data_IF_996157604494
#
_entry.id   IF_996157604494
#
_cell.length_a   1.000
_cell.length_b   1.000
_cell.length_c   1.000
_cell.angle_alpha   90.00
_cell.angle_beta   90.00
_cell.angle_gamma   90.00
#
_symmetry.space_group_name_H-M   'P 1'
#
loop_
_entity.id
_entity.type
_entity.pdbx_description
1 polymer ?
#
# COMPACT_ATOMS: atom_id res chain seq x y z
N UNK A 1 2.87 9.11 -14.84
CA UNK A 1 3.80 8.98 -13.30
C UNK A 1 3.12 9.34 -12.47
N UNK A 2 2.22 9.89 -12.21
CA UNK A 2 0.97 10.87 -11.03
C UNK A 2 0.30 9.19 -10.96
N UNK A 3 -0.17 9.28 -11.89
CA UNK A 3 -1.32 7.74 -11.59
C UNK A 3 -0.75 6.84 -11.09
N UNK A 4 0.22 6.31 -11.57
CA UNK A 4 1.44 5.13 -10.68
C UNK A 4 1.45 5.08 -9.49
N UNK A 5 2.29 6.46 -9.24
CA UNK A 5 2.83 7.16 -8.43
C UNK A 5 1.74 7.10 -6.86
N UNK A 6 0.27 7.06 -7.40
CA UNK A 6 -0.62 7.23 -6.49
C UNK A 6 -1.10 6.02 -6.09
N UNK A 7 -0.90 4.92 -6.78
CA UNK A 7 -1.07 3.26 -6.57
C UNK A 7 -0.06 2.75 -4.91
N UNK A 8 1.13 3.59 -5.14
CA UNK A 8 1.94 2.90 -3.83
C UNK A 8 1.53 4.13 -2.84
N UNK A 9 1.73 5.22 -2.72
CA UNK A 9 1.78 6.18 -1.94
C UNK A 9 1.16 7.42 -1.71
N UNK A 10 0.26 7.91 -1.00
CA UNK A 10 -0.65 8.92 -1.16
C UNK A 10 0.38 10.22 -1.35
N UNK A 11 0.26 10.84 -2.64
CA UNK A 11 1.13 12.15 -2.98
C UNK A 11 0.92 13.00 -3.02
N UNK A 12 1.52 14.39 -3.15
CA UNK A 12 1.02 15.90 -3.55
C UNK A 12 1.80 16.08 -5.04
N UNK A 13 0.84 16.18 -6.21
CA UNK A 13 1.34 16.66 -7.43
C UNK A 13 1.74 17.96 -7.91
N UNK A 14 2.76 18.43 -8.16
CA UNK A 14 3.19 20.23 -8.54
C UNK A 14 3.67 19.73 -10.14
N UNK A 15 3.14 20.88 -10.86
CA UNK A 15 3.70 21.00 -12.58
C UNK A 15 4.35 21.94 -12.53
N UNK A 16 5.81 21.58 -12.69
CA UNK A 16 6.74 22.99 -13.29
C UNK A 16 6.86 23.38 -14.61
N UNK A 17 6.70 24.60 -15.16
CA UNK A 17 6.49 24.72 -15.81
C UNK A 17 7.81 25.70 -16.24
N UNK A 18 8.74 25.18 -17.73
CA UNK A 18 10.00 25.27 -17.85
C UNK A 18 9.99 27.70 -18.30
N UNK A 19 8.80 27.25 -18.61
CA UNK A 19 8.83 29.20 -18.37
C UNK A 19 8.75 29.96 -17.18
N UNK A 20 8.83 29.32 -16.46
CA UNK A 20 8.08 29.67 -14.88
C UNK A 20 9.26 30.51 -14.45
N UNK A 21 8.23 31.93 -13.70
CA UNK A 21 9.32 33.02 -13.47
C UNK A 21 10.41 32.55 -12.30
N UNK A 22 11.48 33.24 -11.61
CA UNK A 22 11.93 33.04 -10.53
C UNK A 22 11.16 33.34 -9.45
N UNK A 23 10.23 33.89 -9.67
CA UNK A 23 9.30 34.65 -8.23
C UNK A 23 8.40 32.93 -8.32
N UNK A 24 8.28 32.66 -9.54
CA UNK A 24 7.15 31.19 -9.02
C UNK A 24 7.85 30.18 -8.84
N UNK A 25 9.22 29.49 -8.71
CA UNK A 25 10.27 28.84 -8.74
C UNK A 25 10.38 29.33 -6.85
N UNK A 26 10.74 30.69 -6.60
CA UNK A 26 10.55 30.79 -5.06
C UNK A 26 9.37 30.05 -4.27
N UNK A 27 8.29 30.33 -4.64
CA UNK A 27 6.67 30.00 -4.39
C UNK A 27 7.03 28.56 -3.85
N UNK A 28 7.28 27.60 -5.71
CA UNK A 28 7.48 26.91 -4.83
C UNK A 28 8.37 25.77 -4.24
N UNK A 29 9.05 26.34 -3.98
CA UNK A 29 10.38 25.81 -2.83
C UNK A 29 9.88 26.23 -1.94
N UNK A 30 9.19 26.95 -1.30
CA UNK A 30 8.25 27.18 -0.04
C UNK A 30 7.16 26.36 0.06
N UNK A 31 6.16 25.44 -0.94
CA UNK A 31 5.56 24.75 -1.10
C UNK A 31 5.96 23.26 -0.76
N UNK A 32 7.16 22.97 -1.36
CA UNK A 32 7.86 22.30 -0.94
C UNK A 32 8.24 21.53 0.41
N UNK A 33 8.43 22.58 1.00
CA UNK A 33 8.84 23.04 2.57
C UNK A 33 8.73 21.15 3.51
N UNK A 34 7.05 21.56 3.66
CA UNK A 34 6.80 20.04 4.07
C UNK A 34 7.17 18.83 3.61
N UNK A 35 7.71 18.57 2.60
CA UNK A 35 8.27 17.07 2.13
C UNK A 35 9.31 16.91 2.71
N UNK A 36 9.82 15.71 2.55
CA UNK A 36 11.28 15.29 3.31
C UNK A 36 11.70 14.96 1.58
N UNK A 37 11.15 14.32 0.89
CA UNK A 37 11.10 13.35 -0.46
C UNK A 37 10.89 13.86 -1.35
N UNK A 38 11.52 14.53 -2.62
CA UNK A 38 11.03 15.13 -3.50
C UNK A 38 11.27 14.18 -5.01
N UNK A 39 9.69 13.92 -6.07
CA UNK A 39 10.42 12.75 -7.14
C UNK A 39 10.37 13.85 -7.87
N UNK A 40 10.88 14.08 -9.20
CA UNK A 40 11.17 15.14 -10.00
C UNK A 40 10.89 14.28 -11.41
N UNK A 41 9.51 14.23 -12.31
CA UNK A 41 9.73 13.46 -13.82
C UNK A 41 9.83 14.64 -14.61
N UNK A 42 10.33 14.25 -15.36
CA UNK A 42 10.69 15.14 -17.02
C UNK A 42 11.28 14.73 -17.64
N UNK A 43 11.08 15.21 -19.15
CA UNK A 43 11.74 14.35 -19.86
C UNK A 43 12.87 15.43 -20.91
N UNK A 44 12.79 16.79 -20.28
CA UNK A 44 13.88 18.28 -20.77
C UNK A 44 14.37 18.60 -19.20
N UNK A 45 15.46 19.26 -19.65
CA UNK A 45 15.87 20.43 -18.53
C UNK A 45 16.55 21.19 -18.78
N UNK A 46 16.11 22.49 -18.38
CA UNK A 46 16.83 23.48 -18.99
C UNK A 46 17.38 24.29 -17.48
N UNK A 47 18.46 24.77 -18.22
CA UNK A 47 19.17 25.54 -16.86
C UNK A 47 18.16 26.92 -15.87
N UNK A 48 17.24 26.94 -15.62
CA UNK A 48 16.07 26.97 -14.78
C UNK A 48 15.68 26.02 -13.97
N UNK A 49 15.36 25.32 -14.34
CA UNK A 49 14.49 24.12 -14.26
C UNK A 49 16.21 23.16 -13.29
N UNK A 50 17.24 23.50 -13.51
CA UNK A 50 18.64 22.69 -13.41
C UNK A 50 18.60 23.54 -11.79
N UNK A 51 18.29 25.23 -11.94
CA UNK A 51 18.71 25.93 -10.98
C UNK A 51 17.54 25.65 -9.56
N UNK A 52 16.81 25.93 -10.00
CA UNK A 52 15.40 25.39 -9.48
C UNK A 52 15.90 23.21 -8.11
N UNK A 53 15.60 22.16 -8.91
CA UNK A 53 16.27 21.12 -8.50
C UNK A 53 17.64 21.32 -8.13
N UNK A 54 19.01 21.96 -8.19
CA UNK A 54 19.68 22.30 -7.40
C UNK A 54 19.14 23.18 -5.83
N UNK A 55 18.60 24.08 -5.85
CA UNK A 55 17.73 24.78 -4.60
C UNK A 55 16.86 23.99 -3.96
N UNK A 56 16.25 22.86 -4.50
CA UNK A 56 15.43 21.80 -3.66
C UNK A 56 16.83 20.94 -2.62
N UNK A 57 17.77 20.55 -3.42
CA UNK A 57 18.52 19.46 -3.20
C UNK A 57 19.51 19.83 -1.69
N UNK A 58 19.90 20.86 -2.07
CA UNK A 58 20.74 21.83 -0.77
C UNK A 58 19.72 21.16 0.55
N UNK A 59 18.20 21.28 0.70
CA UNK A 59 18.02 20.97 1.85
C UNK A 59 16.92 19.95 1.92
N UNK A 60 16.53 19.21 1.07
CA UNK A 60 16.09 17.98 0.52
C UNK A 60 16.14 16.69 -0.04
N UNK A 61 15.74 15.60 0.38
CA UNK A 61 16.11 14.16 -0.58
C UNK A 61 15.15 14.46 -2.12
N UNK A 62 16.11 14.69 -3.32
CA UNK A 62 15.14 15.14 -4.23
C UNK A 62 15.86 13.24 -5.30
N UNK A 63 14.43 12.68 -5.92
CA UNK A 63 15.21 11.48 -6.36
C UNK A 63 14.82 12.09 -8.24
N UNK A 64 15.40 12.09 -8.85
CA UNK A 64 15.09 12.52 -11.23
C UNK A 64 14.69 11.08 -11.09
N UNK A 65 13.40 11.24 -11.72
CA UNK A 65 13.05 10.21 -13.70
C UNK A 65 13.74 11.16 -14.58
N UNK A 66 14.42 10.71 -15.55
CA UNK A 66 14.74 11.70 -16.55
C UNK A 66 14.42 10.13 -17.79
N UNK A 67 12.92 10.94 -18.83
CA UNK A 67 12.77 10.37 -20.04
C UNK A 67 12.50 11.20 -20.92
N UNK A 68 13.95 12.06 -21.19
CA UNK A 68 14.52 12.54 -22.75
C UNK A 68 15.57 11.62 -23.18
N UNK A 69 15.78 12.79 -24.22
CA UNK A 69 16.81 12.37 -25.05
C UNK A 69 18.16 11.80 -24.49
N UNK A 70 18.77 10.92 -25.29
CA UNK A 70 20.40 10.89 -24.83
C UNK A 70 21.48 12.15 -24.45
N UNK A 71 21.05 13.61 -24.57
CA UNK A 71 21.95 14.38 -24.37
C UNK A 71 21.00 14.90 -23.07
N UNK A 72 21.85 14.31 -21.65
CA UNK A 72 21.49 14.85 -20.52
C UNK A 72 21.86 16.35 -20.36
N UNK A 73 21.60 17.74 -20.63
CA UNK A 73 22.22 18.85 -20.30
C UNK A 73 22.21 19.21 -18.94
N UNK A 74 23.24 19.95 -18.05
CA UNK A 74 23.10 20.84 -17.22
C UNK A 74 23.65 19.47 -15.88
N UNK A 75 23.90 18.21 -16.31
CA UNK A 75 23.49 16.94 -15.11
C UNK A 75 24.70 17.41 -14.13
N UNK A 76 26.09 17.79 -14.36
CA UNK A 76 27.36 18.05 -13.51
C UNK A 76 26.50 19.06 -12.77
N UNK A 77 25.49 20.42 -13.24
CA UNK A 77 24.85 20.83 -11.92
C UNK A 77 24.32 20.13 -10.84
N UNK A 78 23.20 19.53 -11.45
CA UNK A 78 22.57 18.97 -10.30
C UNK A 78 23.03 17.55 -9.89
N UNK A 79 23.64 17.06 -10.54
CA UNK A 79 24.29 15.58 -9.39
C UNK A 79 24.52 15.59 -8.14
N UNK A 80 25.36 16.69 -7.40
CA UNK A 80 25.21 16.76 -6.27
C UNK A 80 24.56 16.87 -5.64
N UNK A 81 23.40 17.52 -5.65
CA UNK A 81 21.70 17.38 -4.96
C UNK A 81 21.26 16.52 -5.48
N UNK A 82 21.01 15.34 -6.20
CA UNK A 82 20.16 14.60 -6.14
C UNK A 82 20.59 13.48 -5.55
N UNK A 83 19.88 12.65 -4.86
CA UNK A 83 19.50 11.29 -4.59
C UNK A 83 19.77 9.71 -5.09
N UNK A 84 19.19 9.81 -6.33
CA UNK A 84 18.93 9.01 -6.97
C UNK A 84 18.42 9.66 -8.19
N UNK A 85 18.80 8.80 -9.36
CA UNK A 85 18.65 9.17 -10.70
C UNK A 85 18.19 8.26 -11.21
N UNK A 86 17.19 8.17 -11.84
CA UNK A 86 16.60 6.87 -13.45
C UNK A 86 16.19 7.75 -14.41
N UNK A 87 17.06 6.87 -15.52
CA UNK A 87 17.23 7.45 -16.82
C UNK A 87 16.39 6.51 -17.99
N UNK A 88 15.23 6.92 -18.27
CA UNK A 88 14.25 6.29 -19.36
C UNK A 88 15.02 6.70 -20.69
N UNK A 89 14.80 5.72 -21.48
CA UNK A 89 15.48 6.82 -22.77
C UNK A 89 13.90 6.74 -23.65
N UNK A 90 13.00 6.53 -23.26
CA UNK A 90 11.49 6.41 -23.74
C UNK A 90 10.69 7.53 -23.10
N UNK A 91 9.61 7.72 -24.08
CA UNK A 91 8.47 8.93 -23.77
C UNK A 91 7.35 8.25 -23.26
N UNK A 92 7.19 7.00 -23.91
CA UNK A 92 5.79 6.12 -23.89
C UNK A 92 5.50 6.36 -22.10
N UNK A 93 4.48 6.53 -22.12
CA UNK A 93 3.12 6.37 -20.79
C UNK A 93 3.45 4.76 -19.89
N UNK A 94 4.12 3.92 -20.81
CA UNK A 94 4.39 2.29 -20.40
C UNK A 94 5.55 2.95 -20.25
N UNK A 95 6.29 3.27 -20.03
CA UNK A 95 7.57 3.20 -19.93
C UNK A 95 7.73 4.31 -18.44
N UNK A 96 7.06 5.15 -18.55
CA UNK A 96 7.52 6.13 -17.64
C UNK A 96 6.47 5.72 -16.15
N UNK A 97 5.59 4.82 -16.81
CA UNK A 97 4.98 3.92 -15.61
C UNK A 97 5.74 3.04 -14.92
N UNK A 98 6.64 2.13 -15.41
CA UNK A 98 7.56 1.15 -15.04
C UNK A 98 8.73 2.45 -14.15
N UNK A 99 9.29 2.94 -14.76
CA UNK A 99 10.32 3.96 -14.26
C UNK A 99 9.70 4.31 -13.01
N UNK A 100 8.15 5.09 -12.47
CA UNK A 100 7.75 5.08 -11.59
C UNK A 100 7.97 4.02 -10.39
N UNK A 101 7.59 2.60 -11.46
CA UNK A 101 7.34 1.35 -10.32
C UNK A 101 8.89 0.94 -9.63
N UNK A 102 10.03 1.26 -10.82
CA UNK A 102 11.44 0.76 -10.27
C UNK A 102 11.77 2.00 -9.14
N UNK A 103 11.36 2.82 -8.95
CA UNK A 103 11.84 3.90 -7.66
C UNK A 103 10.98 3.86 -6.39
N UNK A 104 10.09 2.86 -7.08
CA UNK A 104 8.92 2.96 -5.71
C UNK A 104 9.09 0.93 -5.69
N UNK A 105 10.37 0.15 -5.75
CA UNK A 105 10.13 -0.65 -5.28
C UNK A 105 9.34 -2.03 -6.39
N UNK A 106 8.27 -1.66 -7.00
CA UNK A 106 7.50 -2.44 -7.75
C UNK A 106 8.41 -3.77 -8.71
N UNK A 107 8.68 -2.89 -9.51
CA UNK A 107 10.15 -3.72 -10.57
C UNK A 107 11.45 -3.64 -10.01
N UNK A 108 12.48 -4.87 -10.52
CA UNK A 108 13.38 -4.70 -10.08
C UNK A 108 14.35 -3.70 -11.28
N UNK A 109 15.32 -3.19 -11.05
CA UNK A 109 16.19 -2.04 -11.75
C UNK A 109 17.14 -3.48 -11.94
N UNK A 110 18.08 -3.90 -13.17
CA UNK A 110 19.37 -4.69 -13.35
C UNK A 110 19.98 -3.80 -14.52
N UNK A 111 19.69 -3.01 -15.45
CA UNK A 111 20.31 -2.26 -16.63
C UNK A 111 21.33 -1.56 -16.12
N UNK A 112 22.33 -1.64 -17.18
CA UNK A 112 23.63 -0.47 -16.89
C UNK A 112 23.41 0.09 -18.38
N UNK A 113 24.15 1.15 -18.22
CA UNK A 113 24.54 2.24 -19.76
C UNK A 113 25.36 1.35 -20.47
N UNK A 114 24.34 1.34 -21.83
CA UNK A 114 25.57 1.39 -22.82
C UNK A 114 26.30 1.72 -23.64
N UNK A 115 26.23 3.16 -23.29
CA UNK A 115 27.28 4.12 -23.48
C UNK A 115 27.79 5.13 -22.32
N UNK A 116 28.62 5.72 -22.62
CA UNK A 116 28.78 6.54 -21.40
C UNK A 116 27.92 7.84 -22.49
N UNK A 117 27.19 8.55 -21.03
CA UNK A 117 26.39 9.63 -21.28
C UNK A 117 27.19 11.08 -21.02
N UNK A 118 28.35 11.01 -20.34
CA UNK A 118 29.09 11.74 -19.87
C UNK A 118 30.04 11.32 -18.58
N UNK A 119 31.06 12.36 -18.17
CA UNK A 119 32.27 11.87 -17.80
C UNK A 119 32.24 10.88 -15.88
N UNK A 120 31.01 11.17 -15.85
CA UNK A 120 30.36 10.61 -14.35
C UNK A 120 29.72 9.36 -14.69
N UNK A 121 28.63 9.75 -15.63
CA UNK A 121 27.71 8.67 -16.03
C UNK A 121 28.58 7.47 -17.14
N UNK A 122 29.13 6.88 -17.25
CA UNK A 122 29.72 5.98 -17.69
C UNK A 122 29.21 4.85 -18.27
N UNK A 123 29.75 3.76 -19.28
CA UNK A 123 29.32 2.88 -19.52
C UNK A 123 29.24 2.12 -18.28
N UNK A 124 28.75 0.61 -18.09
CA UNK A 124 28.42 -0.59 -17.33
C UNK A 124 28.08 0.52 -15.41
N UNK A 125 27.95 1.54 -15.67
CA UNK A 125 27.23 1.92 -13.95
C UNK A 125 26.13 1.95 -14.12
N UNK A 126 25.14 1.39 -12.89
CA UNK A 126 24.02 1.55 -12.24
C UNK A 126 23.88 0.34 -11.64
N UNK A 127 22.75 0.81 -11.03
CA UNK A 127 22.43 0.00 -9.42
C UNK A 127 21.42 -1.29 -9.93
N UNK A 128 22.28 -2.27 -9.08
CA UNK A 128 21.05 -3.45 -9.25
C UNK A 128 19.74 -3.29 -8.05
N UNK A 129 18.08 -3.14 -8.28
CA UNK A 129 17.72 -3.10 -7.04
C UNK A 129 16.63 -4.37 -7.20
N UNK A 130 15.83 -4.70 -6.17
CA UNK A 130 15.45 -6.14 -5.95
C UNK A 130 13.49 -5.44 -5.86
N UNK A 131 12.78 -5.98 -6.79
CA UNK A 131 11.00 -5.94 -6.63
C UNK A 131 11.33 -6.19 -4.70
N UNK A 132 10.69 -5.36 -4.12
CA UNK A 132 10.22 -5.40 -2.76
C UNK A 132 8.55 -4.80 -2.51
N UNK A 133 8.24 -4.79 -3.93
CA UNK A 133 6.68 -4.65 -3.64
C UNK A 133 5.72 -5.00 -4.61
N UNK A 134 4.55 -4.75 -4.58
CA UNK A 134 4.20 -5.52 -5.82
C UNK A 134 3.99 -4.42 -7.17
N UNK A 135 3.91 -5.14 -8.37
CA UNK A 135 3.85 -4.23 -9.35
C UNK A 135 2.60 -4.28 -9.88
N UNK A 136 2.32 -2.66 -10.76
CA UNK A 136 0.94 -2.77 -11.75
C UNK A 136 1.13 -2.80 -12.89
N UNK A 137 0.54 -2.75 -13.50
CA UNK A 137 0.53 -3.26 -15.31
C UNK A 137 -0.17 -3.71 -16.39
N UNK A 138 -0.11 -3.59 -17.31
CA UNK A 138 -1.15 -4.51 -18.42
C UNK A 138 -1.15 -5.76 -17.86
N UNK A 139 -2.46 -6.42 -17.85
CA UNK A 139 -3.03 -7.84 -17.77
C UNK A 139 -2.52 -8.60 -19.32
N UNK A 140 -2.05 -7.93 -20.18
CA UNK A 140 -1.25 -8.48 -21.56
C UNK A 140 -0.04 -9.30 -21.07
N UNK A 141 0.93 -8.88 -20.39
CA UNK A 141 1.62 -9.54 -20.10
C UNK A 141 1.49 -10.85 -18.74
N UNK A 142 0.59 -10.81 -18.71
CA UNK A 142 0.17 -12.04 -17.67
C UNK A 142 -0.71 -13.34 -18.40
N UNK A 143 -0.89 -12.75 -19.64
CA UNK A 143 -2.48 -14.06 -20.17
C UNK A 143 -3.51 -13.55 -20.02
N UNK A 144 -4.02 -12.47 -18.92
CA UNK A 144 -5.56 -12.20 -18.45
C UNK A 144 -6.25 -11.70 -19.50
N UNK A 145 -7.50 -12.42 -19.74
CA UNK A 145 -8.33 -11.73 -21.09
C UNK A 145 -8.94 -10.49 -20.00
N UNK A 146 -9.04 -9.88 -20.62
CA UNK A 146 -9.82 -8.01 -19.90
C UNK A 146 -11.31 -8.87 -19.72
N UNK A 147 -11.72 -9.80 -20.79
CA UNK A 147 -13.69 -10.03 -20.88
C UNK A 147 -13.57 -10.74 -19.37
N UNK A 148 -12.71 -12.07 -18.76
CA UNK A 148 -12.40 -12.55 -17.74
C UNK A 148 -12.80 -11.84 -16.57
N UNK A 149 -11.91 -10.35 -16.70
CA UNK A 149 -12.17 -9.46 -15.44
C UNK A 149 -13.35 -8.60 -15.73
N UNK A 150 -14.21 -8.82 -16.72
CA UNK A 150 -15.98 -8.48 -16.66
C UNK A 150 -16.59 -8.88 -15.93
N UNK A 151 -16.96 -10.39 -15.81
CA UNK A 151 -16.94 -11.24 -15.12
C UNK A 151 -17.05 -10.80 -13.68
N UNK A 152 -15.84 -10.57 -12.85
CA UNK A 152 -15.65 -9.91 -11.99
C UNK A 152 -17.10 -8.99 -11.43
N UNK A 153 -16.88 -7.86 -12.12
CA UNK A 153 -17.46 -6.67 -12.27
C UNK A 153 -19.22 -7.11 -12.26
N UNK A 154 -19.57 -7.96 -12.94
CA UNK A 154 -21.11 -8.69 -13.19
C UNK A 154 -20.91 -9.10 -11.57
N UNK A 155 -20.79 -9.70 -11.40
CA UNK A 155 -20.56 -10.76 -10.17
C UNK A 155 -20.68 -9.52 -8.56
N UNK A 156 -19.80 -8.71 -9.23
CA UNK A 156 -20.15 -7.62 -7.77
C UNK A 156 -21.09 -6.61 -7.72
N UNK A 157 -21.45 -6.39 -8.81
CA UNK A 157 -22.40 -5.60 -9.21
C UNK A 157 -23.92 -6.16 -9.26
N UNK A 158 -24.13 -7.36 -9.60
CA UNK A 158 -25.09 -8.64 -9.33
C UNK A 158 -25.35 -8.37 -7.49
N UNK A 159 -24.27 -8.79 -6.66
CA UNK A 159 -24.60 -8.76 -5.67
C UNK A 159 -24.56 -7.74 -5.07
N UNK A 160 -24.34 -6.17 -4.98
CA UNK A 160 -24.78 -5.02 -4.37
C UNK A 160 -26.31 -4.93 -4.93
N UNK A 161 -26.57 -5.37 -6.04
CA UNK A 161 -27.81 -4.92 -6.65
C UNK A 161 -29.19 -6.17 -5.64
N UNK A 162 -28.16 -7.17 -5.50
CA UNK A 162 -29.56 -8.23 -4.66
C UNK A 162 -29.10 -8.02 -2.98
N UNK A 163 -28.41 -6.75 -2.73
CA UNK A 163 -28.44 -6.19 -1.37
C UNK A 163 -27.28 -7.34 -0.30
N UNK A 164 -26.67 -8.34 -0.51
CA UNK A 164 -25.78 -8.95 -0.06
C UNK A 164 -24.79 -7.90 0.64
N UNK A 165 -24.14 -7.19 -0.33
CA UNK A 165 -23.20 -5.92 0.45
C UNK A 165 -23.86 -4.61 0.16
N UNK A 166 -23.76 -3.05 0.79
CA UNK A 166 -23.65 -2.67 -0.06
C UNK A 166 -22.29 -1.45 -1.06
N UNK A 167 -21.40 -2.08 -0.77
CA UNK A 167 -20.09 -2.38 -1.51
C UNK A 167 -19.30 -2.89 -0.88
N UNK A 168 -17.95 -3.15 -1.95
CA UNK A 168 -16.82 -3.66 -1.32
C UNK A 168 -15.50 -2.86 -2.47
N UNK A 169 -13.88 -3.56 -2.24
CA UNK A 169 -13.17 -3.10 -2.67
C UNK A 169 -12.69 -4.94 -3.28
N UNK A 170 -11.85 -4.82 -4.74
CA UNK A 170 -11.40 -6.16 -4.91
C UNK A 170 -10.07 -5.77 -5.43
N UNK A 171 -9.49 -6.49 -4.94
CA UNK A 171 -7.78 -6.78 -5.76
C UNK A 171 -7.38 -8.18 -6.04
N UNK A 172 -7.06 -7.82 -6.95
CA UNK A 172 -6.36 -9.90 -7.47
C UNK A 172 -4.88 -9.41 -8.40
N UNK A 173 -4.15 -10.71 -7.97
CA UNK A 173 -2.91 -9.83 -7.94
C UNK A 173 -2.01 -11.51 -8.47
N UNK A 174 -1.33 -11.58 -9.17
CA UNK A 174 -0.32 -12.69 -9.45
C UNK A 174 0.95 -12.44 -9.97
N UNK A 175 1.79 -13.51 -8.90
CA UNK A 175 2.91 -13.95 -9.17
C UNK A 175 3.66 -12.04 -8.96
N UNK A 176 3.12 -11.45 -7.85
CA UNK A 176 3.41 -10.01 -7.04
C UNK A 176 3.12 -9.20 -8.21
N UNK A 177 2.05 -9.20 -9.24
CA UNK A 177 1.62 -8.13 -10.39
C UNK A 177 0.18 -8.07 -9.70
N UNK A 178 -0.04 -6.93 -9.67
CA UNK A 178 -1.88 -6.55 -9.74
C UNK A 178 -2.31 -6.37 -10.88
N UNK A 179 -3.01 -7.55 -11.05
CA UNK A 179 -4.17 -7.07 -12.55
C UNK A 179 -4.97 -6.18 -12.54
N UNK A 180 -6.01 -6.52 -11.43
CA UNK A 180 -7.36 -6.03 -10.65
C UNK A 180 -7.28 -4.91 -9.82
N UNK A 181 -8.01 -4.42 -9.60
CA UNK A 181 -8.06 -3.44 -7.83
C UNK A 181 -9.51 -2.46 -8.82
N UNK A 182 -10.41 -2.75 -7.87
CA UNK A 182 -11.69 -2.06 -7.93
C UNK A 182 -12.24 -1.70 -7.26
N UNK A 183 -12.85 -0.31 -6.82
CA UNK A 183 -13.87 -0.03 -5.68
C UNK A 183 -15.23 0.03 -6.56
N UNK A 184 -15.93 -0.86 -6.14
CA UNK A 184 -17.90 -0.89 -6.03
C UNK A 184 -18.74 -0.65 -5.13
N UNK A 185 -20.15 0.57 -5.11
CA UNK A 185 -20.70 0.71 -4.56
C UNK A 185 -20.55 1.58 -3.43
N UNK A 186 -21.30 1.34 -1.95
CA UNK A 186 -21.37 2.76 -1.40
C UNK A 186 -20.62 2.22 0.00
N UNK A 187 -20.88 2.73 1.24
CA UNK A 187 -20.41 2.40 2.57
C UNK A 187 -21.72 1.72 3.25
N UNK A 188 -23.21 2.36 2.80
CA UNK A 188 -24.25 1.77 3.69
C UNK A 188 -25.15 2.08 2.22
N UNK A 189 -26.47 1.67 2.48
CA UNK A 189 -27.53 1.58 1.46
C UNK A 189 -28.05 2.71 1.43
N UNK A 190 -27.80 3.71 2.34
CA UNK A 190 -28.34 5.14 2.35
C UNK A 190 -27.84 6.27 1.23
N UNK A 191 -28.89 6.66 0.52
CA UNK A 191 -28.93 7.77 -0.35
C UNK A 191 -27.50 8.07 -0.50
N UNK A 192 -27.33 8.89 0.45
CA UNK A 192 -26.45 9.74 1.13
C UNK A 192 -25.06 9.52 1.33
N UNK A 193 -24.97 7.93 1.34
CA UNK A 193 -24.30 7.43 1.66
C UNK A 193 -22.64 7.54 1.03
N UNK A 194 -20.89 7.94 1.00
CA UNK A 194 -20.18 8.36 0.70
C UNK A 194 -19.51 6.76 -0.13
N UNK A 195 -19.16 6.92 -1.07
CA UNK A 195 -18.83 5.82 -2.21
C UNK A 195 -17.62 5.09 -1.97
N UNK A 196 -17.33 3.77 -1.67
CA UNK A 196 -16.58 2.68 -1.81
C UNK A 196 -14.99 3.31 -2.32
N UNK A 197 -13.93 3.39 -1.92
CA UNK A 197 -12.56 4.32 -2.63
C UNK A 197 -11.93 3.04 -2.37
N UNK A 198 -10.70 2.84 -3.26
CA UNK A 198 -9.59 2.02 -3.08
C UNK A 198 -9.04 2.47 -1.73
N UNK A 199 -9.08 3.43 -1.10
CA UNK A 199 -7.80 4.35 -0.20
C UNK A 199 -8.88 3.89 1.52
N UNK A 200 -10.16 3.04 0.96
CA UNK A 200 -10.85 3.04 2.15
C UNK A 200 -10.56 2.17 3.24
N UNK A 201 -10.48 1.85 4.63
CA UNK A 201 -9.85 0.69 5.66
C UNK A 201 -11.31 -0.28 5.94
N UNK A 202 -10.98 -1.25 5.95
CA UNK A 202 -11.82 -2.15 6.00
C UNK A 202 -11.78 -2.82 7.94
N UNK A 203 -12.06 -3.46 8.25
CA UNK A 203 -11.68 -4.32 9.76
C UNK A 203 -11.28 -5.50 8.74
N UNK A 204 -10.44 -6.08 9.76
CA UNK A 204 -10.31 -7.51 8.57
C UNK A 204 -10.51 -8.32 9.88
N UNK A 205 -11.33 -8.28 10.94
CA UNK A 205 -12.39 -8.98 11.06
C UNK A 205 -11.13 -10.36 12.03
N UNK A 206 -11.59 -11.78 11.39
CA UNK A 206 -10.59 -13.11 11.21
C UNK A 206 -9.63 -12.87 10.70
N UNK A 207 -8.67 -12.17 9.67
CA UNK A 207 -8.20 -12.47 9.00
C UNK A 207 -7.12 -11.86 9.90
N UNK A 208 -7.17 -11.21 11.22
CA UNK A 208 -6.38 -10.61 11.89
C UNK A 208 -5.69 -11.98 12.90
N UNK A 209 -6.28 -13.19 12.50
CA UNK A 209 -5.67 -14.11 13.29
C UNK A 209 -4.52 -15.13 12.34
N UNK A 210 -4.28 -14.67 10.59
CA UNK A 210 -3.71 -15.08 10.09
C UNK A 210 -2.44 -14.09 9.61
N UNK A 211 -3.02 -12.66 9.66
CA UNK A 211 -2.03 -12.02 9.31
C UNK A 211 -1.58 -10.99 10.66
N UNK A 212 -1.94 -11.40 11.74
CA UNK A 212 -0.88 -10.98 12.90
C UNK A 212 -1.04 -12.31 13.79
N UNK A 213 -1.57 -12.44 14.64
CA UNK A 213 -1.55 -14.36 15.46
C UNK A 213 -0.57 -14.74 14.97
N UNK A 214 -0.55 -15.50 13.87
CA UNK A 214 -0.05 -16.87 13.27
C UNK A 214 1.45 -16.07 13.09
N UNK A 215 1.73 -14.90 12.72
CA UNK A 215 2.88 -14.60 11.88
C UNK A 215 3.98 -14.33 13.49
N UNK A 216 2.83 -13.89 14.41
CA UNK A 216 3.75 -13.44 15.48
C UNK A 216 3.58 -14.93 16.53
N UNK A 217 3.63 -15.69 15.90
CA UNK A 217 3.59 -17.26 16.82
C UNK A 217 4.72 -17.63 15.83
N UNK A 218 4.15 -17.96 14.54
CA UNK A 218 5.97 -18.15 13.77
C UNK A 218 6.90 -17.37 14.53
N UNK A 219 7.09 -16.03 14.61
CA UNK A 219 8.31 -15.54 14.83
C UNK A 219 8.94 -16.16 15.77
N UNK A 220 7.72 -16.12 16.99
CA UNK A 220 8.35 -16.44 18.35
C UNK A 220 8.68 -18.33 18.32
N UNK A 221 8.35 -18.83 17.49
CA UNK A 221 8.75 -20.56 17.53
C UNK A 221 10.20 -20.71 17.18
N UNK A 222 10.33 -19.17 15.86
CA UNK A 222 11.65 -19.00 15.11
C UNK A 222 12.94 -18.51 16.29
N UNK A 223 12.45 -18.12 17.41
CA UNK A 223 13.26 -17.67 18.38
C UNK A 223 13.32 -18.81 19.47
N UNK A 224 12.23 -19.68 19.59
CA UNK A 224 12.49 -20.80 20.78
C UNK A 224 11.76 -20.24 21.76
N UNK A 225 10.47 -19.36 21.58
CA UNK A 225 10.37 -18.98 22.85
C UNK A 225 8.57 -19.24 22.61
N UNK A 226 8.13 -20.29 21.55
CA UNK A 226 7.00 -20.40 21.72
C UNK A 226 7.45 -21.77 20.80
N UNK A 227 6.29 -23.00 20.93
CA UNK A 227 6.07 -24.19 20.48
C UNK A 227 4.82 -24.53 19.75
N UNK A 228 4.43 -24.95 19.20
CA UNK A 228 3.04 -25.43 18.77
C UNK A 228 2.69 -26.97 18.85
N UNK A 229 3.79 -27.48 19.45
CA UNK A 229 3.60 -29.04 20.01
C UNK A 229 3.90 -28.95 21.55
N UNK A 230 3.42 -27.73 21.96
CA UNK A 230 3.09 -27.41 23.85
C UNK A 230 1.40 -27.21 23.84
N UNK A 231 1.09 -27.62 24.89
CA UNK A 231 -0.10 -27.51 25.46
C UNK A 231 -0.15 -25.39 25.94
N UNK A 232 -1.52 -25.69 25.54
CA UNK A 232 -1.90 -24.29 26.31
C UNK A 232 -1.30 -23.86 27.43
N UNK A 233 -1.76 -24.67 28.71
CA UNK A 233 -1.47 -24.58 30.31
C UNK A 233 0.12 -24.16 30.03
N UNK A 234 1.35 -24.84 29.48
CA UNK A 234 1.96 -23.92 29.44
C UNK A 234 2.44 -22.72 29.65
N UNK A 235 1.66 -21.99 28.39
CA UNK A 235 2.12 -20.55 28.75
C UNK A 235 1.34 -19.85 29.18
N UNK A 236 0.12 -20.55 29.70
CA UNK A 236 -1.24 -19.65 30.93
C UNK A 236 -1.20 -20.48 31.65
N UNK A 237 -0.33 -20.73 32.42
CA UNK A 237 -0.10 -21.73 33.66
C UNK A 237 -1.36 -21.21 34.79
N UNK A 238 -1.68 -19.91 35.19
CA UNK A 238 -1.96 -19.11 36.20
C UNK A 238 -3.92 -18.84 35.39
N UNK A 239 -3.90 -18.75 34.54
CA UNK A 239 -5.32 -18.51 34.16
C UNK A 239 -6.11 -19.76 33.82
N UNK A 240 -5.43 -21.04 33.44
CA UNK A 240 -5.85 -22.22 32.83
C UNK A 240 -5.38 -23.52 34.43
N UNK A 241 -4.97 -22.72 35.34
CA UNK A 241 -4.65 -23.81 36.80
C UNK A 241 -5.66 -25.05 36.95
N UNK A 242 -7.15 -24.72 36.96
CA UNK A 242 -8.69 -25.39 37.12
C UNK A 242 -8.65 -25.68 35.77
N UNK A 243 -8.80 -25.56 34.59
CA UNK A 243 -9.41 -25.68 33.25
C UNK A 243 -9.04 -26.68 32.80
N UNK A 244 -9.54 -27.37 32.52
CA UNK A 244 -9.69 -28.68 31.37
C UNK A 244 -8.76 -28.07 30.41
N UNK A 245 -9.39 -26.82 29.63
CA UNK A 245 -8.53 -26.24 28.56
C UNK A 245 -6.92 -25.97 28.44
N UNK A 246 -6.26 -26.35 29.47
CA UNK A 246 -4.81 -26.14 29.81
C UNK A 246 -3.83 -27.45 28.82
N UNK A 247 -4.69 -28.75 28.69
CA UNK A 247 -4.43 -29.76 28.16
C UNK A 247 -4.32 -29.67 26.72
N UNK A 248 -5.12 -29.06 26.01
CA UNK A 248 -5.29 -28.55 25.05
C UNK A 248 -3.54 -28.16 24.24
N UNK A 249 -3.89 -29.02 22.79
CA UNK A 249 -2.72 -28.95 22.48
C UNK A 249 -2.71 -27.51 20.88
N UNK A 250 -1.50 -26.93 21.07
CA UNK A 250 -1.31 -25.90 20.62
C UNK A 250 -2.06 -25.42 19.17
N UNK A 251 -1.47 -26.66 18.42
CA UNK A 251 -1.57 -27.41 16.93
C UNK A 251 -2.31 -27.68 16.60
N UNK A 252 -3.54 -28.03 17.92
CA UNK A 252 -5.10 -28.38 17.16
C UNK A 252 -5.70 -27.68 17.19
N UNK A 253 -5.70 -26.31 18.22
CA UNK A 253 -6.33 -25.22 18.43
C UNK A 253 -5.70 -24.07 16.94
N UNK A 254 -4.54 -24.12 16.83
CA UNK A 254 -4.31 -23.33 15.33
C UNK A 254 -4.75 -23.79 14.03
N UNK A 255 -5.38 -24.77 13.69
CA UNK A 255 -5.91 -25.88 13.38
C UNK A 255 -7.22 -25.57 12.94
N UNK A 256 -7.95 -25.38 14.21
CA UNK A 256 -9.07 -25.22 14.73
C UNK A 256 -10.02 -26.73 15.06
N UNK A 257 -9.16 -27.59 15.46
CA UNK A 257 -8.93 -29.04 15.50
C UNK A 257 -9.49 -29.39 17.10
N UNK A 258 -9.29 -28.54 17.81
CA UNK A 258 -9.55 -28.70 19.50
C UNK A 258 -10.55 -28.95 20.04
N UNK A 259 -11.69 -28.88 19.18
CA UNK A 259 -12.84 -29.30 19.61
C UNK A 259 -13.86 -27.97 20.49
N UNK A 260 -13.32 -26.69 20.17
CA UNK A 260 -13.34 -25.39 21.00
C UNK A 260 -14.76 -25.45 20.21
N UNK A 261 -16.29 -24.53 21.16
CA UNK A 261 -17.20 -24.10 20.74
C UNK A 261 -16.59 -22.37 19.16
N UNK A 262 -17.24 -23.26 17.84
CA UNK A 262 -17.19 -21.96 17.13
C UNK A 262 -17.27 -20.41 17.73
N UNK A 263 -18.38 -20.43 18.16
CA UNK A 263 -19.08 -19.07 18.60
C UNK A 263 -19.47 -19.36 19.99
N UNK A 264 -19.26 -18.26 20.77
CA UNK A 264 -19.89 -17.87 22.14
C UNK A 264 -20.67 -16.69 21.77
N UNK A 265 -22.30 -16.83 22.45
CA UNK A 265 -22.85 -15.99 22.27
C UNK A 265 -23.15 -14.86 23.52
N UNK A 266 -22.09 -14.39 23.68
CA UNK A 266 -21.95 -13.51 24.62
C UNK A 266 -23.09 -12.50 25.18
N UNK A 267 -23.45 -11.61 24.23
CA UNK A 267 -24.58 -10.82 23.97
C UNK A 267 -25.51 -11.10 24.79
N UNK A 268 -26.10 -12.72 24.72
CA UNK A 268 -27.44 -13.18 25.67
C UNK A 268 -27.15 -12.59 27.45
N UNK A 269 -26.08 -12.82 27.22
CA UNK A 269 -26.05 -12.43 29.10
C UNK A 269 -26.06 -10.65 29.46
N UNK A 270 -26.45 -9.98 28.11
CA UNK A 270 -26.45 -8.58 27.99
C UNK A 270 -28.25 -8.50 27.83
N UNK A 271 -28.79 -8.87 27.30
CA UNK A 271 -30.17 -8.83 27.19
C UNK A 271 -31.48 -9.37 28.23
N UNK A 272 -32.61 -8.16 28.53
CA UNK A 272 -33.64 -8.53 29.29
C UNK A 272 -34.37 -8.80 29.01
N UNK A 273 -35.41 -10.14 29.04
CA UNK A 273 -36.12 -10.43 27.87
C UNK A 273 -35.85 -10.67 26.44
N UNK A 274 -34.96 -10.90 25.80
CA UNK A 274 -34.44 -10.86 24.53
C UNK A 274 -34.64 -9.35 24.09
N UNK A 275 -34.62 -8.12 25.06
CA UNK A 275 -33.90 -7.06 24.69
C UNK A 275 -32.90 -6.61 25.42
N UNK A 276 -32.12 -5.55 24.68
CA UNK A 276 -30.75 -4.98 25.10
C UNK A 276 -30.92 -4.37 26.14
N UNK A 277 -29.99 -4.96 26.90
CA UNK A 277 -30.35 -4.43 28.14
C UNK A 277 -30.34 -2.68 28.63
N UNK A 278 -30.80 -1.99 29.22
CA UNK A 278 -30.73 -0.46 29.65
C UNK A 278 -29.66 0.11 30.29
N UNK A 279 -29.45 -0.61 31.07
CA UNK A 279 -28.35 -0.61 31.80
C UNK A 279 -26.97 -0.53 31.06
N UNK A 280 -26.54 -1.53 30.19
CA UNK A 280 -25.64 -2.16 29.44
C UNK A 280 -25.56 -1.25 28.09
N UNK A 281 -26.60 -1.17 27.35
CA UNK A 281 -26.89 -0.22 26.26
C UNK A 281 -27.66 0.98 26.11
N UNK A 282 -27.20 2.44 25.67
CA UNK A 282 -27.75 3.47 25.67
C UNK A 282 -27.21 4.06 23.73
N UNK A 283 -28.67 5.07 23.35
CA UNK A 283 -28.49 4.95 22.68
C UNK A 283 -27.43 6.64 22.72
N UNK A 284 -27.76 6.91 23.57
CA UNK A 284 -26.52 8.41 24.10
C UNK A 284 -25.57 8.00 24.61
N UNK A 285 -24.31 8.75 24.46
CA UNK A 285 -23.01 8.98 25.42
C UNK A 285 -23.56 8.83 26.84
N UNK A 286 -22.82 8.15 27.74
CA UNK A 286 -22.91 8.87 29.43
C UNK A 286 -21.53 8.91 29.84
N UNK A 287 -21.07 8.60 31.39
CA UNK A 287 -20.16 8.38 32.35
C UNK A 287 -19.99 6.88 31.77
N UNK A 288 -21.21 6.14 31.38
CA UNK A 288 -21.17 4.40 31.58
C UNK A 288 -21.08 3.99 30.24
N UNK A 289 -21.73 4.52 29.27
CA UNK A 289 -21.19 4.33 27.94
C UNK A 289 -20.78 5.64 27.11
N UNK A 290 -19.46 4.59 26.26
CA UNK A 290 -19.18 5.68 25.20
C UNK A 290 -19.83 5.57 23.85
N UNK A 291 -19.76 6.98 23.40
CA UNK A 291 -20.15 6.76 22.06
C UNK A 291 -19.09 6.18 20.89
N UNK A 292 -20.27 5.32 19.99
CA UNK A 292 -19.10 4.67 18.94
C UNK A 292 -18.37 5.62 18.46
N UNK A 293 -17.37 5.75 18.10
CA UNK A 293 -16.24 6.07 17.26
C UNK A 293 -16.47 6.13 15.59
#
# INVERSE_FOLDING_TARGET
>A
FENTLDKYTKSTHYHFNTFSSKRIMKVMIKELQPYNLILINTDTIHENMANFIKSIGENKKAILNYNGSEDFPFYELIEPEIQSFLYSFSKQKKDISISCQIILGGYPSSNKLEKDINNQLTIVKGIKTNRIRMSYGNNLDLNINDSILQKIDSIVLNAIHEKAMPGCQVLAAKDGHVFYQKSFGNHTYDSISKKVSNDDIYDLASITKIASSALTLMQLESENKFSVDSNLGHYLPILLDSSEYKNLNLKDILTHQAGLASWIPFFFKTLNDGMPSYELYSKLPSSIHQSRV
#
